data_IF_308960587747
#
_entry.id   IF_308960587747
#
_cell.length_a   1.000
_cell.length_b   1.000
_cell.length_c   1.000
_cell.angle_alpha   90.00
_cell.angle_beta   90.00
_cell.angle_gamma   90.00
#
_symmetry.space_group_name_H-M   'P 1'
#
loop_
_entity.id
_entity.type
_entity.pdbx_description
1 polymer ?
#
# COMPACT_ATOMS: atom_id res chain seq x y z
N UNK A 1 -0.22 2.29 12.23
CA UNK A 1 -0.38 1.31 12.31
C UNK A 1 -0.38 1.14 10.82
N UNK A 2 -1.11 1.56 9.84
CA UNK A 2 -0.72 1.34 8.79
C UNK A 2 1.04 1.83 7.63
N UNK A 3 1.86 2.71 8.25
CA UNK A 3 3.02 2.89 8.22
C UNK A 3 4.20 1.69 8.36
N UNK A 4 3.37 1.04 9.26
CA UNK A 4 4.37 -0.68 9.57
C UNK A 4 3.40 -1.82 9.14
N UNK A 5 3.87 -2.82 8.34
CA UNK A 5 3.80 -3.72 7.31
C UNK A 5 3.19 -4.52 8.61
N UNK A 6 4.40 -4.80 9.31
CA UNK A 6 4.25 -6.18 10.65
C UNK A 6 2.98 -5.89 11.34
N UNK A 7 2.56 -4.45 11.78
CA UNK A 7 1.55 -4.09 12.99
C UNK A 7 0.55 -4.30 11.76
N UNK A 8 0.48 -3.75 10.88
CA UNK A 8 -0.64 -3.73 9.51
C UNK A 8 -1.26 -5.15 9.74
N UNK A 9 -0.39 -6.23 9.51
CA UNK A 9 -0.68 -7.83 9.42
C UNK A 9 -1.04 -8.08 10.50
N UNK A 10 -0.43 -8.03 11.73
CA UNK A 10 -0.72 -8.50 12.60
C UNK A 10 -2.59 -7.97 12.87
N UNK A 11 -2.58 -6.80 12.72
CA UNK A 11 -3.81 -6.18 13.22
C UNK A 11 -5.07 -7.16 12.18
N UNK A 12 -4.83 -7.60 10.81
CA UNK A 12 -5.87 -7.92 9.91
C UNK A 12 -5.64 -9.66 10.31
N UNK A 13 -5.03 -10.25 11.09
CA UNK A 13 -4.66 -11.70 11.46
C UNK A 13 -5.99 -12.31 11.72
N UNK A 14 -7.10 -11.95 12.27
CA UNK A 14 -8.64 -12.85 12.67
C UNK A 14 -9.08 -11.80 11.69
N UNK A 15 -9.21 -11.57 10.22
CA UNK A 15 -9.99 -11.13 9.25
C UNK A 15 -9.72 -12.05 8.28
N UNK A 16 -10.72 -11.48 6.93
CA UNK A 16 -10.89 -12.45 5.56
C UNK A 16 -9.84 -12.02 5.37
N UNK A 17 -8.93 -10.91 5.38
CA UNK A 17 -8.06 -10.40 4.36
C UNK A 17 -6.81 -11.79 4.16
N UNK A 18 -6.65 -12.02 3.08
CA UNK A 18 -5.46 -12.87 2.67
C UNK A 18 -3.86 -12.40 2.69
N UNK A 19 -3.56 -12.55 4.23
CA UNK A 19 -2.06 -11.85 4.02
C UNK A 19 -1.45 -12.92 3.41
N UNK A 20 -0.20 -12.54 2.89
CA UNK A 20 1.21 -12.97 2.40
C UNK A 20 1.97 -14.08 3.69
N UNK A 21 2.66 -14.78 3.61
CA UNK A 21 2.90 -15.74 5.21
C UNK A 21 4.52 -14.95 5.26
N UNK A 22 4.77 -14.26 6.68
CA UNK A 22 5.39 -13.17 7.31
C UNK A 22 6.32 -14.03 8.16
N UNK A 23 7.51 -13.47 8.21
CA UNK A 23 8.32 -13.81 9.83
C UNK A 23 8.50 -12.33 10.10
N UNK A 24 8.80 -11.52 11.37
CA UNK A 24 9.51 -10.67 11.95
C UNK A 24 11.10 -11.29 12.12
N UNK A 25 11.98 -10.74 11.66
CA UNK A 25 13.44 -10.91 12.14
C UNK A 25 14.07 -9.71 12.72
N UNK A 26 14.16 -10.05 14.09
CA UNK A 26 14.81 -8.96 14.94
C UNK A 26 16.50 -8.50 14.51
N UNK A 27 16.79 -7.59 14.59
CA UNK A 27 18.16 -7.35 14.77
C UNK A 27 19.08 -7.87 15.51
N UNK A 28 20.31 -8.30 14.96
CA UNK A 28 21.21 -9.40 15.34
C UNK A 28 20.80 -10.78 14.88
N UNK A 29 19.67 -10.89 14.47
CA UNK A 29 19.18 -12.23 14.38
C UNK A 29 19.26 -12.42 12.75
N UNK A 30 20.12 -13.31 12.35
CA UNK A 30 20.54 -13.55 11.08
C UNK A 30 19.07 -14.58 10.48
N UNK A 31 18.65 -13.66 9.37
CA UNK A 31 17.54 -14.49 8.93
C UNK A 31 17.64 -16.04 7.89
N UNK A 32 16.81 -16.97 8.29
CA UNK A 32 16.88 -18.09 7.53
C UNK A 32 15.06 -18.39 7.00
N UNK A 33 15.38 -18.77 5.99
CA UNK A 33 13.88 -18.64 5.27
C UNK A 33 14.33 -20.57 4.85
N UNK A 34 12.40 -20.65 4.86
CA UNK A 34 11.72 -22.15 4.54
C UNK A 34 11.50 -21.65 3.09
N UNK A 35 11.42 -20.95 2.47
CA UNK A 35 11.05 -19.75 1.55
C UNK A 35 11.97 -19.54 0.56
N UNK A 36 12.05 -19.87 -0.83
CA UNK A 36 12.83 -19.15 -1.52
C UNK A 36 11.78 -19.69 -3.19
N UNK A 37 11.91 -18.73 -4.10
CA UNK A 37 12.16 -16.98 -2.90
C UNK A 37 11.29 -16.35 -2.12
N UNK A 38 12.27 -15.35 -1.58
CA UNK A 38 11.44 -15.03 -0.51
C UNK A 38 11.74 -13.23 -0.58
N UNK A 39 11.04 -12.59 0.07
CA UNK A 39 11.16 -11.09 -0.22
C UNK A 39 12.10 -10.70 1.46
N UNK A 40 12.37 -9.73 1.64
CA UNK A 40 13.12 -9.25 3.02
C UNK A 40 12.99 -7.41 2.53
N UNK A 41 12.52 -7.08 3.74
CA UNK A 41 11.90 -5.84 3.85
C UNK A 41 11.42 -5.10 5.10
N UNK A 42 12.14 -3.42 5.23
CA UNK A 42 11.67 -2.71 6.44
C UNK A 42 10.59 -2.83 6.19
N UNK A 43 10.09 -2.98 7.83
CA UNK A 43 9.16 -3.47 7.90
C UNK A 43 8.12 -1.14 7.91
N UNK A 44 9.03 -0.62 7.97
CA UNK A 44 8.69 0.72 8.20
C UNK A 44 9.14 1.54 6.43
N UNK A 45 9.40 0.64 5.71
CA UNK A 45 9.96 1.50 4.48
C UNK A 45 9.04 1.44 3.43
N UNK A 46 8.66 2.55 2.59
CA UNK A 46 7.76 2.95 1.54
C UNK A 46 8.30 2.87 0.21
N UNK A 47 7.65 3.43 -0.74
CA UNK A 47 7.92 3.18 -2.10
C UNK A 47 8.94 2.25 -2.65
N UNK A 48 8.99 0.72 -2.48
CA UNK A 48 9.95 0.01 -2.54
C UNK A 48 11.19 0.38 -2.05
N UNK A 49 11.47 1.22 -1.38
CA UNK A 49 13.01 1.38 -0.97
C UNK A 49 13.42 0.37 0.64
N UNK A 50 14.62 -0.79 0.05
CA UNK A 50 14.26 -1.70 0.83
C UNK A 50 13.85 -2.27 1.02
N UNK A 51 13.36 -3.29 -0.28
CA UNK A 51 12.82 -4.40 -0.54
C UNK A 51 14.06 -5.31 -1.74
N UNK A 52 14.16 -6.44 -1.10
CA UNK A 52 14.87 -7.45 -1.65
C UNK A 52 13.73 -8.96 -2.05
N UNK A 53 14.17 -8.97 -3.41
CA UNK A 53 13.78 -10.28 -3.76
C UNK A 53 15.19 -11.08 -3.62
N UNK A 54 15.24 -12.14 -2.93
CA UNK A 54 15.87 -12.91 -2.79
C UNK A 54 15.64 -14.93 -3.04
N UNK A 55 16.95 -14.97 -4.15
CA UNK A 55 16.25 -16.73 -4.75
C UNK A 55 17.13 -17.84 -3.31
N UNK A 56 18.31 -17.19 -3.53
CA UNK A 56 19.34 -17.94 -2.77
C UNK A 56 19.26 -18.11 -1.43
N UNK A 57 19.78 -18.67 -0.30
CA UNK A 57 20.18 -18.10 1.36
C UNK A 57 21.34 -17.05 1.15
N UNK A 58 22.09 -16.91 0.22
CA UNK A 58 23.21 -16.11 -0.17
C UNK A 58 22.58 -14.71 -0.66
N UNK A 59 21.50 -14.62 -1.24
CA UNK A 59 21.12 -12.84 -1.99
C UNK A 59 20.13 -12.59 -0.76
N UNK A 60 19.55 -13.66 0.33
CA UNK A 60 19.19 -13.29 1.78
C UNK A 60 20.43 -12.43 2.72
N UNK A 61 21.50 -13.14 2.59
CA UNK A 61 22.27 -12.92 3.44
C UNK A 61 22.92 -11.92 2.85
N UNK A 62 22.87 -11.35 1.23
CA UNK A 62 23.48 -10.02 0.84
C UNK A 62 22.51 -9.06 0.97
N UNK A 63 21.30 -9.40 0.84
CA UNK A 63 20.77 -8.12 1.82
C UNK A 63 20.19 -7.55 2.81
N UNK A 64 20.48 -8.63 3.45
CA UNK A 64 20.78 -8.39 5.51
C UNK A 64 22.22 -7.59 5.95
N UNK A 65 23.02 -8.08 5.44
CA UNK A 65 23.97 -7.13 5.72
C UNK A 65 24.42 -5.92 5.07
N UNK A 66 23.94 -5.34 3.68
CA UNK A 66 23.82 -4.34 3.06
C UNK A 66 22.62 -3.17 3.65
N UNK A 67 21.96 -3.62 4.91
CA UNK A 67 20.92 -2.94 5.17
C UNK A 67 21.13 -2.41 6.77
N UNK A 68 21.06 -1.09 6.72
CA UNK A 68 20.94 -0.68 8.24
C UNK A 68 19.85 -0.59 8.87
N UNK A 69 19.09 -1.54 8.23
CA UNK A 69 17.74 -1.06 9.05
C UNK A 69 17.68 -2.47 10.43
N UNK A 70 16.96 -2.07 11.86
CA UNK A 70 17.37 -2.73 12.66
C UNK A 70 16.39 -3.83 12.62
N UNK A 71 15.11 -3.95 12.06
CA UNK A 71 14.26 -4.76 12.04
C UNK A 71 13.74 -5.53 10.42
N UNK A 72 13.91 -6.97 10.30
CA UNK A 72 12.91 -7.02 8.84
C UNK A 72 12.22 -8.00 8.95
N UNK A 73 10.76 -7.51 7.77
CA UNK A 73 9.99 -8.49 7.16
C UNK A 73 10.34 -9.35 6.66
N UNK A 74 10.66 -10.86 6.36
CA UNK A 74 10.38 -12.07 5.71
C UNK A 74 9.76 -11.89 5.03
N UNK A 75 9.04 -12.32 4.15
CA UNK A 75 7.94 -12.33 3.74
C UNK A 75 8.27 -13.84 2.39
N UNK A 76 7.27 -14.61 1.84
CA UNK A 76 7.39 -15.12 0.98
C UNK A 76 7.32 -14.65 -0.50
N UNK A 77 8.19 -14.89 -1.28
CA UNK A 77 7.63 -14.34 -2.35
C UNK A 77 6.79 -14.56 -3.48
N UNK A 78 5.16 -13.54 -3.55
CA UNK A 78 4.01 -14.10 -4.70
C UNK A 78 4.10 -13.90 -5.75
N UNK A 79 4.54 -14.68 -7.25
CA UNK A 79 4.89 -14.26 -8.22
C UNK A 79 3.47 -13.91 -8.54
N UNK A 80 2.62 -12.98 -9.47
CA UNK A 80 1.63 -12.25 -9.61
C UNK A 80 1.43 -11.09 -10.12
N UNK A 81 0.29 -10.28 -10.63
CA UNK A 81 0.04 -9.28 -11.14
C UNK A 81 -0.31 -7.77 -10.29
N UNK A 82 0.79 -6.76 -9.66
CA UNK A 82 -0.10 -5.89 -8.90
C UNK A 82 -1.21 -5.50 -9.54
N UNK A 83 -2.24 -5.35 -8.37
CA UNK A 83 -3.52 -4.37 -8.41
C UNK A 83 -3.39 -3.67 -7.14
N UNK A 84 -4.71 -2.44 -7.44
CA UNK A 84 -4.49 -1.77 -6.22
C UNK A 84 -6.02 -1.24 -6.22
N UNK A 85 -6.74 -1.24 -4.83
CA UNK A 85 -8.10 -0.75 -4.89
C UNK A 85 -8.08 0.62 -3.38
N UNK A 86 -8.40 1.33 -3.95
CA UNK A 86 -8.74 2.79 -3.41
C UNK A 86 -10.13 2.91 -2.85
N UNK A 87 -10.02 2.85 -1.67
CA UNK A 87 -11.38 3.02 -0.15
C UNK A 87 -11.29 4.71 0.40
N UNK A 88 -12.81 4.59 0.12
CA UNK A 88 -13.41 6.52 0.65
C UNK A 88 -14.46 6.25 1.11
N UNK A 89 -14.61 6.74 2.89
CA UNK A 89 -15.77 6.57 3.07
C UNK A 89 -16.51 4.86 3.44
N UNK A 90 -15.72 4.07 3.39
CA UNK A 90 -16.21 2.77 3.12
C UNK A 90 -16.97 2.50 1.76
N UNK A 91 -16.71 2.83 0.78
CA UNK A 91 -16.76 2.74 -0.59
C UNK A 91 -15.31 2.15 -1.09
N UNK A 92 -15.60 0.66 -2.18
CA UNK A 92 -14.07 1.25 -3.01
C UNK A 92 -14.91 1.65 -4.08
N UNK A 93 -13.39 1.66 -5.12
CA UNK A 93 -13.33 2.36 -6.51
C UNK A 93 -12.98 0.88 -6.94
N UNK A 94 -13.19 1.27 -8.46
CA UNK A 94 -12.67 -0.09 -9.60
C UNK A 94 -11.53 0.04 -9.05
N UNK A 95 -10.99 -1.56 -9.02
CA UNK A 95 -9.56 -2.31 -9.09
C UNK A 95 -9.02 -1.46 -10.24
N UNK A 96 -7.40 -1.21 -10.06
CA UNK A 96 -6.55 -0.13 -11.04
C UNK A 96 -5.52 -1.90 -10.91
N UNK A 97 -5.12 -2.38 -12.61
CA UNK A 97 -4.40 -3.14 -12.48
C UNK A 97 -2.56 -2.52 -12.92
N UNK A 98 -1.63 -2.80 -12.68
CA UNK A 98 -0.24 -2.41 -13.03
C UNK A 98 0.49 -3.52 -13.39
N UNK A 99 0.83 -3.24 -14.49
CA UNK A 99 1.73 -4.02 -15.30
C UNK A 99 3.29 -2.76 -15.95
N UNK A 100 4.17 -3.14 -15.41
CA UNK A 100 5.23 -2.21 -15.76
C UNK A 100 5.98 -3.54 -16.75
N UNK A 101 6.37 -2.76 -17.78
CA UNK A 101 6.70 -3.60 -19.06
C UNK A 101 7.90 -4.14 -18.93
N UNK A 102 8.61 -4.00 -17.98
CA UNK A 102 10.18 -4.28 -17.81
C UNK A 102 10.30 -4.70 -16.09
N UNK A 103 10.52 -6.19 -15.96
CA UNK A 103 10.76 -5.96 -14.39
C UNK A 103 9.93 -5.94 -13.32
N UNK A 104 10.42 -5.47 -12.39
CA UNK A 104 9.22 -5.48 -11.26
C UNK A 104 8.85 -4.21 -10.65
N UNK A 105 7.81 -4.11 -10.16
CA UNK A 105 6.81 -2.68 -9.61
C UNK A 105 7.83 -1.83 -8.62
N UNK A 106 9.45 -1.66 -9.06
CA UNK A 106 9.95 -0.93 -8.59
C UNK A 106 9.75 0.46 -8.56
N UNK A 107 11.08 1.32 -7.60
CA UNK A 107 10.94 2.87 -7.62
C UNK A 107 11.14 3.22 -8.87
N UNK A 108 11.80 3.09 -9.95
CA UNK A 108 11.89 3.61 -11.07
C UNK A 108 10.46 3.00 -11.77
N UNK A 109 10.04 1.94 -11.72
CA UNK A 109 8.77 1.76 -12.72
C UNK A 109 7.63 2.83 -11.98
N UNK A 110 7.57 3.07 -10.91
CA UNK A 110 6.30 3.71 -10.15
C UNK A 110 6.69 5.21 -10.33
N UNK A 111 8.01 5.96 -10.97
CA UNK A 111 8.16 7.11 -11.13
C UNK A 111 8.62 7.93 -12.73
N UNK A 112 9.16 6.72 -13.53
CA UNK A 112 9.40 7.27 -14.73
C UNK A 112 7.74 6.60 -15.46
N UNK A 113 7.77 8.17 -15.98
CA UNK A 113 6.99 8.10 -17.35
C UNK A 113 6.89 6.55 -18.19
N UNK A 114 6.13 6.09 -18.94
CA UNK A 114 5.84 5.00 -19.90
C UNK A 114 6.44 3.88 -19.08
N UNK A 115 7.16 3.42 -18.22
CA UNK A 115 7.84 2.42 -17.78
C UNK A 115 6.57 1.33 -17.20
N UNK A 116 5.19 2.07 -16.63
CA UNK A 116 4.09 1.22 -16.33
C UNK A 116 2.89 1.12 -17.27
N UNK A 117 1.79 0.28 -17.36
CA UNK A 117 0.59 0.60 -18.01
C UNK A 117 -0.13 0.62 -16.89
N UNK A 118 -1.61 1.07 -16.62
CA UNK A 118 -2.51 1.11 -15.82
C UNK A 118 -3.57 0.89 -16.59
N UNK A 119 -4.14 -0.18 -15.97
CA UNK A 119 -5.54 -0.12 -16.69
C UNK A 119 -7.04 -0.09 -15.55
N UNK A 120 -7.84 0.73 -15.92
CA UNK A 120 -9.22 1.13 -14.70
C UNK A 120 -10.35 1.36 -15.69
N UNK A 121 -11.36 0.19 -15.45
CA UNK A 121 -11.37 -0.63 -14.71
C UNK A 121 -10.17 -1.84 -15.04
N UNK A 122 -9.73 -2.49 -14.10
CA UNK A 122 -8.65 -3.84 -14.37
C UNK A 122 -9.01 -4.94 -15.38
N UNK A 123 -8.85 -5.38 -16.46
CA UNK A 123 -9.42 -6.53 -17.26
C UNK A 123 -9.31 -7.68 -16.28
N UNK A 124 -8.88 -7.78 -15.31
CA UNK A 124 -9.15 -9.66 -14.47
C UNK A 124 -10.48 -9.58 -14.20
N UNK A 125 -10.89 -10.96 -13.85
CA UNK A 125 -12.60 -11.29 -13.70
C UNK A 125 -13.30 -11.02 -12.29
N UNK A 126 -14.09 -10.36 -13.25
CA UNK A 126 -15.48 -9.47 -12.10
C UNK A 126 -15.11 -10.46 -10.23
N UNK A 127 -14.97 -11.70 -10.36
CA UNK A 127 -14.80 -12.42 -9.19
C UNK A 127 -13.43 -12.13 -8.62
N UNK A 128 -12.65 -11.95 -9.25
CA UNK A 128 -11.08 -10.85 -8.81
C UNK A 128 -11.26 -10.13 -8.33
N UNK A 129 -11.89 -8.81 -9.09
CA UNK A 129 -11.38 -7.42 -8.27
C UNK A 129 -12.92 -7.73 -7.37
N UNK A 130 -13.67 -8.15 -7.37
CA UNK A 130 -14.93 -8.32 -5.97
C UNK A 130 -14.11 -8.85 -4.79
N UNK A 131 -13.21 -9.71 -4.96
CA UNK A 131 -12.61 -10.43 -3.54
C UNK A 131 -11.72 -9.44 -3.33
N UNK A 132 -10.55 -8.53 -4.12
CA UNK A 132 -9.63 -7.68 -3.59
C UNK A 132 -10.31 -6.15 -3.14
N UNK A 133 -11.45 -5.75 -3.78
CA UNK A 133 -12.78 -4.94 -3.18
C UNK A 133 -12.76 -5.22 -1.91
N UNK A 134 -13.61 -6.56 -1.41
CA UNK A 134 -13.95 -6.61 0.11
C UNK A 134 -12.79 -6.65 0.92
N UNK A 135 -11.44 -7.02 0.74
CA UNK A 135 -10.57 -7.64 1.52
C UNK A 135 -9.81 -6.29 1.96
N UNK A 136 -9.87 -5.19 0.62
CA UNK A 136 -9.30 -4.00 0.74
C UNK A 136 -10.67 -3.13 2.23
N UNK A 137 -11.66 -2.95 1.80
CA UNK A 137 -13.11 -2.28 2.79
C UNK A 137 -12.83 -3.00 3.94
N UNK A 138 -12.64 -4.45 4.03
CA UNK A 138 -12.65 -5.31 5.52
C UNK A 138 -10.92 -4.07 6.17
N UNK A 139 -9.77 -4.50 5.62
CA UNK A 139 -8.91 -3.71 5.90
C UNK A 139 -8.99 -2.28 6.41
N UNK A 140 -9.26 -1.89 5.55
CA UNK A 140 -9.93 0.03 5.83
C UNK A 140 -10.85 -0.32 7.17
N UNK A 141 -11.84 -0.85 7.30
CA UNK A 141 -12.44 -0.70 8.53
C UNK A 141 -11.89 -1.54 9.95
N UNK A 142 -11.46 -2.68 9.65
CA UNK A 142 -10.48 -3.00 10.78
C UNK A 142 -9.50 -2.34 11.37
N UNK A 143 -8.75 -1.59 10.32
CA UNK A 143 -7.50 -0.26 11.17
C UNK A 143 -8.08 0.51 11.35
N UNK A 144 -9.80 0.72 11.27
CA UNK A 144 -10.41 2.16 11.49
C UNK A 144 -9.97 3.95 10.91
N UNK A 145 -9.41 3.38 9.66
CA UNK A 145 -9.21 4.37 8.88
C UNK A 145 -10.27 5.63 8.02
N UNK A 146 -9.78 6.47 8.26
CA UNK A 146 -10.68 7.64 7.84
C UNK A 146 -9.97 8.27 6.58
N UNK A 147 -11.05 9.32 5.94
CA UNK A 147 -10.64 9.89 4.28
C UNK A 147 -10.12 8.87 3.64
N UNK A 148 -9.18 9.07 2.33
CA UNK A 148 -9.14 8.02 1.26
C UNK A 148 -7.78 7.08 1.96
N UNK A 149 -8.26 5.64 1.60
CA UNK A 149 -6.53 5.12 1.58
C UNK A 149 -6.61 4.07 0.50
N UNK A 150 -5.22 3.38 0.10
CA UNK A 150 -5.29 2.54 -0.75
C UNK A 150 -4.57 1.28 -0.39
N UNK A 151 -5.28 0.34 -0.91
CA UNK A 151 -4.56 -0.98 -0.71
C UNK A 151 -4.19 -1.87 -1.64
N UNK A 152 -3.18 -2.01 -1.93
CA UNK A 152 -2.44 -2.84 -3.01
C UNK A 152 -2.39 -4.66 -2.54
N UNK A 153 -2.40 -5.16 -3.55
CA UNK A 153 -2.54 -6.52 -3.95
C UNK A 153 -1.85 -7.41 -4.47
N UNK A 154 -1.46 -8.31 -4.76
CA UNK A 154 -0.78 -9.37 -5.61
C UNK A 154 -1.90 -10.50 -6.21
N UNK A 155 -2.06 -10.70 -7.59
CA UNK A 155 -2.96 -11.58 -7.85
C UNK A 155 -2.22 -12.50 -8.54
N UNK A 156 -2.41 -13.88 -8.19
CA UNK A 156 -1.81 -14.73 -9.00
C UNK A 156 -1.92 -15.43 -10.01
N UNK A 157 -1.46 -16.22 -10.84
CA UNK A 157 -2.34 -16.98 -12.11
C UNK A 157 -3.47 -17.76 -11.74
N UNK A 158 -3.23 -18.25 -10.97
CA UNK A 158 -4.22 -18.88 -10.22
C UNK A 158 -5.43 -18.37 -9.43
N UNK A 159 -5.59 -16.90 -9.54
CA UNK A 159 -6.63 -15.61 -8.98
C UNK A 159 -6.86 -15.44 -7.63
N UNK A 160 -5.38 -16.12 -7.03
CA UNK A 160 -5.76 -15.95 -5.40
C UNK A 160 -5.16 -14.20 -5.12
N UNK A 161 -5.81 -13.68 -4.67
CA UNK A 161 -5.45 -12.12 -4.23
C UNK A 161 -5.27 -12.14 -2.70
N UNK A 162 -3.71 -11.61 -2.61
CA UNK A 162 -2.73 -11.35 -1.80
C UNK A 162 -2.56 -9.90 -0.99
N UNK A 163 -2.81 -9.75 -0.34
CA UNK A 163 -2.53 -8.09 0.36
C UNK A 163 -1.09 -7.94 0.70
N UNK A 164 -0.62 -6.92 0.18
CA UNK A 164 0.43 -6.96 0.41
C UNK A 164 1.00 -5.36 1.33
N UNK A 165 -0.01 -4.21 1.26
CA UNK A 165 -0.09 -2.73 2.44
C UNK A 165 -0.98 -2.34 2.35
N UNK A 166 -1.54 -1.36 3.18
CA UNK A 166 -2.60 -0.09 2.77
C UNK A 166 -2.02 0.90 3.08
N UNK A 167 -2.16 1.97 2.22
CA UNK A 167 -1.73 3.38 2.30
C UNK A 167 -2.66 4.19 3.31
N UNK A 168 -2.55 4.86 4.42
CA UNK A 168 -3.45 6.51 4.82
C UNK A 168 -3.86 7.16 4.58
N UNK A 169 -2.41 7.75 3.07
CA UNK A 169 -1.90 9.07 2.32
C UNK A 169 -1.39 8.36 1.09
N UNK A 170 -2.50 7.79 0.42
CA UNK A 170 -1.83 7.58 -0.88
C UNK A 170 -1.85 9.17 -2.02
N UNK A 171 -0.86 8.89 -2.78
CA UNK A 171 -0.70 9.84 -3.75
C UNK A 171 -1.91 10.03 -4.62
N UNK A 172 -2.19 12.06 -4.43
CA UNK A 172 -2.69 12.50 -4.87
C UNK A 172 -2.77 13.78 -5.66
N UNK A 173 -1.83 13.10 -7.22
CA UNK A 173 -1.98 13.90 -7.87
C UNK A 173 -2.83 13.73 -9.49
N UNK A 174 -3.27 14.41 -10.53
CA UNK A 174 -4.17 13.83 -11.49
C UNK A 174 -3.64 12.69 -11.94
N UNK A 175 -2.43 12.33 -11.89
CA UNK A 175 -2.27 10.74 -12.21
C UNK A 175 -1.66 9.78 -11.65
N UNK A 176 -2.13 10.16 -10.11
CA UNK A 176 -2.29 9.21 -8.94
C UNK A 176 -3.11 8.07 -9.35
N UNK A 177 -3.19 6.81 -8.28
CA UNK A 177 -3.97 5.79 -9.07
C UNK A 177 -5.45 5.70 -7.85
N UNK A 178 -5.42 6.73 -7.02
CA UNK A 178 -6.57 6.46 -6.28
C UNK A 178 -7.34 7.54 -7.40
N UNK A 179 -6.86 8.80 -7.57
CA UNK A 179 -7.67 10.04 -8.02
C UNK A 179 -7.97 8.94 -9.98
N UNK A 180 -7.13 8.02 -9.99
CA UNK A 180 -7.42 7.54 -11.82
C UNK A 180 -8.68 6.62 -11.47
N UNK A 181 -8.87 5.62 -10.29
CA UNK A 181 -9.78 4.82 -9.89
C UNK A 181 -11.10 5.70 -9.72
N UNK A 182 -10.97 7.04 -9.42
CA UNK A 182 -12.25 7.46 -9.08
C UNK A 182 -12.51 8.74 -10.30
N UNK A 183 -11.88 8.72 -11.26
CA UNK A 183 -12.26 9.40 -12.44
C UNK A 183 -12.77 7.80 -13.17
N UNK A 184 -12.85 6.80 -13.32
CA UNK A 184 -12.92 5.70 -14.03
C UNK A 184 -14.80 5.63 -13.40
N UNK A 185 -14.59 6.00 -12.50
CA UNK A 185 -16.40 6.08 -11.80
C UNK A 185 -17.30 7.67 -12.15
N UNK A 186 -16.78 8.57 -13.04
CA UNK A 186 -17.06 9.58 -13.16
C UNK A 186 -16.81 11.04 -12.17
N UNK A 187 -16.06 10.59 -11.17
CA UNK A 187 -15.91 11.21 -9.45
C UNK A 187 -14.18 12.31 -10.74
N UNK A 188 -14.54 13.86 -10.76
CA UNK A 188 -13.39 14.33 -11.46
C UNK A 188 -12.56 14.56 -10.13
N UNK A 189 -10.99 14.87 -10.02
CA UNK A 189 -10.23 14.95 -9.36
C UNK A 189 -10.44 16.60 -8.32
N UNK A 190 -11.18 17.01 -8.87
CA UNK A 190 -11.28 18.48 -7.68
C UNK A 190 -12.95 18.35 -6.56
N UNK A 191 -13.41 16.82 -7.44
CA UNK A 191 -14.71 17.00 -6.87
C UNK A 191 -14.36 15.14 -6.00
N UNK A 192 -13.18 14.66 -6.38
CA UNK A 192 -12.55 14.37 -5.45
C UNK A 192 -11.52 14.57 -4.08
N UNK A 193 -10.98 15.59 -4.48
CA UNK A 193 -10.73 16.78 -3.08
C UNK A 193 -11.77 17.11 -2.45
N UNK A 194 -12.63 17.46 -3.01
CA UNK A 194 -13.79 18.02 -2.25
C UNK A 194 -14.48 17.66 -1.33
N UNK A 195 -14.51 15.90 -1.70
CA UNK A 195 -15.41 15.03 -0.99
C UNK A 195 -14.43 14.92 0.37
N UNK A 196 -13.03 14.50 0.06
CA UNK A 196 -11.96 14.31 1.15
C UNK A 196 -11.94 15.58 2.06
N UNK A 197 -12.25 16.52 1.55
CA UNK A 197 -12.05 18.19 2.61
C UNK A 197 -13.56 17.79 3.60
N UNK A 198 -14.65 17.58 2.73
CA UNK A 198 -15.52 17.41 3.58
C UNK A 198 -15.58 16.21 4.96
N UNK A 199 -14.92 15.27 4.44
CA UNK A 199 -14.47 14.12 5.60
C UNK A 199 -13.75 14.51 6.63
N UNK A 200 -12.81 15.41 6.23
CA UNK A 200 -11.79 15.87 7.04
C UNK A 200 -11.82 16.43 8.31
N UNK A 201 -11.45 15.89 9.93
CA UNK A 201 -11.81 16.50 11.06
C UNK A 201 -10.27 16.91 11.65
N UNK A 202 -11.02 17.72 11.88
CA UNK A 202 -9.69 18.62 13.00
C UNK A 202 -9.96 17.77 14.38
N UNK A 203 -8.68 16.84 14.77
CA UNK A 203 -8.75 16.38 15.95
C UNK A 203 -8.13 17.58 16.64
N UNK A 204 -8.31 18.17 17.58
CA UNK A 204 -8.37 19.51 18.23
C UNK A 204 -7.30 18.05 19.43
N UNK A 205 -5.89 18.41 19.60
CA UNK A 205 -5.52 18.03 20.71
C UNK A 205 -5.95 19.05 21.95
N UNK A 206 -6.07 18.30 23.00
CA UNK A 206 -6.29 19.43 24.26
C UNK A 206 -4.85 20.15 24.73
N UNK A 207 -4.20 20.23 23.96
CA UNK A 207 -2.67 21.06 24.27
C UNK A 207 -2.85 22.26 23.28
N UNK A 208 -4.45 23.06 23.13
CA UNK A 208 -4.28 24.35 23.05
C UNK A 208 -3.93 25.55 23.99
N UNK A 209 -2.50 25.65 24.46
CA UNK A 209 -1.99 26.37 24.96
C UNK A 209 -0.62 26.77 24.60
N UNK A 210 -0.84 27.71 23.74
CA UNK A 210 0.40 28.76 23.25
C UNK A 210 1.39 28.46 21.81
N UNK A 211 0.51 28.03 20.69
CA UNK A 211 0.77 28.15 19.43
C UNK A 211 0.16 29.99 18.76
N UNK A 212 0.67 30.84 19.32
CA UNK A 212 0.72 32.54 18.17
C UNK A 212 1.56 32.13 16.99
N UNK A 213 0.44 31.70 16.25
CA UNK A 213 1.14 32.37 14.75
C UNK A 213 2.15 33.52 14.23
N UNK A 214 3.87 33.08 13.86
CA UNK A 214 4.63 34.31 13.60
C UNK A 214 3.73 35.55 12.74
N UNK A 215 3.28 36.74 13.18
CA UNK A 215 2.97 38.06 12.47
C UNK A 215 2.91 37.81 11.10
N UNK A 216 2.21 37.26 9.85
CA UNK A 216 1.98 37.41 9.14
C UNK A 216 1.56 36.58 7.86
N UNK A 217 0.57 35.75 8.44
CA UNK A 217 -0.18 35.03 7.71
C UNK A 217 -1.39 35.15 7.83
N UNK A 218 -1.76 35.28 6.33
CA UNK A 218 -3.20 35.96 5.89
C UNK A 218 -3.84 35.15 6.10
N UNK A 219 -5.30 34.81 6.55
CA UNK A 219 -6.32 34.19 6.06
C UNK A 219 -6.62 34.80 4.91
N UNK A 220 -6.89 33.91 3.78
CA UNK A 220 -7.32 34.72 2.24
C UNK A 220 -8.95 33.89 3.06
N UNK A 221 -10.35 34.87 3.27
CA UNK A 221 -11.40 34.13 3.28
C UNK A 221 -12.25 34.29 1.78
#
# INVERSE_FOLDING_TARGET
ISMDKHATKAALKDTDVHLIPDRLIAHGEFPASKWYPCVLKDPLGGSSIGVWICHTPQDLKTAYTQSDTKEFLLERYILGEEITVAVFSNQTYPVVSIRPKEGFFDLEAKYTKGKTEYFVPSPLSPQICSNAQEQALEAYQKLSMSGIARADFIVTEQGEVFFLEINASPGMTATSLSPMAAQAVGISFPELVEQILHTAKCTRSQHEESYKPPNGFWLLT
#
